data_IF_103274682467
#
_entry.id   IF_103274682467
#
_cell.length_a   1.000
_cell.length_b   1.000
_cell.length_c   1.000
_cell.angle_alpha   90.00
_cell.angle_beta   90.00
_cell.angle_gamma   90.00
#
_symmetry.space_group_name_H-M   'P 1'
#
loop_
_entity.id
_entity.type
_entity.pdbx_description
1 polymer ?
#
# COMPACT_ATOMS: atom_id res chain seq x y z
N UNK A 1 25.68 -6.04 8.98
CA UNK A 1 24.79 -4.94 7.94
C UNK A 1 23.70 -5.17 7.84
N UNK A 2 22.89 -5.07 9.07
CA UNK A 2 20.89 -4.96 8.54
C UNK A 2 20.73 -4.15 7.05
N UNK A 3 20.86 -5.03 6.22
CA UNK A 3 20.73 -4.97 4.76
C UNK A 3 19.25 -4.39 4.88
N UNK A 4 18.81 -3.50 3.67
CA UNK A 4 17.23 -3.16 3.82
C UNK A 4 17.02 -4.19 2.82
N UNK A 5 15.93 -4.69 2.95
CA UNK A 5 15.01 -5.63 2.00
C UNK A 5 14.44 -5.02 1.03
N UNK A 6 15.19 -4.26 -0.40
CA UNK A 6 14.63 -3.24 -1.46
C UNK A 6 13.29 -4.33 -2.28
N UNK A 7 13.10 -5.42 -2.03
CA UNK A 7 11.92 -6.10 -2.62
C UNK A 7 10.65 -5.92 -2.00
N UNK A 8 11.13 -5.81 0.10
CA UNK A 8 10.19 -5.69 0.48
C UNK A 8 9.19 -4.08 0.52
N UNK A 9 10.34 -2.90 0.25
CA UNK A 9 10.11 -1.87 -0.09
C UNK A 9 9.83 -1.02 -1.28
N UNK A 10 9.72 -2.19 -2.07
CA UNK A 10 9.17 -1.68 -3.89
C UNK A 10 8.05 -2.31 -3.41
N UNK A 11 7.26 -3.28 -2.77
CA UNK A 11 5.94 -3.80 -3.02
C UNK A 11 5.45 -3.07 -1.95
N UNK A 12 5.79 -2.28 -0.69
CA UNK A 12 5.35 -1.34 0.19
C UNK A 12 4.64 -0.57 -1.08
N UNK A 13 5.47 0.17 -1.48
CA UNK A 13 5.48 1.50 -2.65
C UNK A 13 4.40 1.42 -3.56
N UNK A 14 4.34 -0.35 -4.65
CA UNK A 14 3.09 -0.57 -4.68
C UNK A 14 1.46 -0.62 -3.84
N UNK A 15 2.16 -1.06 -3.32
CA UNK A 15 0.90 -1.39 -2.32
C UNK A 15 0.23 -0.12 -1.83
N UNK A 16 1.13 1.01 -1.19
CA UNK A 16 0.99 2.19 -1.31
C UNK A 16 -0.13 2.98 -2.48
N UNK A 17 0.84 2.67 -3.39
CA UNK A 17 -0.21 3.52 -4.84
C UNK A 17 -1.59 2.46 -4.52
N UNK A 18 -1.62 1.63 -4.72
CA UNK A 18 -3.06 0.89 -4.61
C UNK A 18 -4.02 1.71 -3.55
N UNK A 19 -3.64 1.40 -2.51
CA UNK A 19 -4.64 1.60 -1.27
C UNK A 19 -4.86 3.27 -1.28
N UNK A 20 -3.60 4.55 -1.60
CA UNK A 20 -4.09 5.65 -2.18
C UNK A 20 -5.20 5.70 -3.04
N UNK A 21 -5.54 5.16 -4.44
CA UNK A 21 -6.22 4.92 -5.36
C UNK A 21 -7.42 4.28 -5.00
N UNK A 22 -7.59 3.50 -3.54
CA UNK A 22 -8.92 2.84 -2.85
C UNK A 22 -9.32 4.17 -2.22
N UNK A 23 -8.51 4.74 -1.71
CA UNK A 23 -9.01 5.78 -0.70
C UNK A 23 -9.28 7.11 -1.61
N UNK A 24 -9.00 7.30 -2.33
CA UNK A 24 -9.24 8.25 -3.80
C UNK A 24 -10.70 7.81 -4.46
N UNK A 25 -10.37 6.46 -4.89
CA UNK A 25 -12.31 6.10 -5.58
C UNK A 25 -12.99 6.20 -4.22
N UNK A 26 -13.13 5.82 -2.90
CA UNK A 26 -13.95 6.18 -1.90
C UNK A 26 -14.51 7.55 -1.99
N UNK A 27 -13.70 8.97 -2.03
CA UNK A 27 -13.80 9.79 -1.32
C UNK A 27 -14.39 10.60 -3.04
N UNK A 28 -14.86 9.87 -4.20
CA UNK A 28 -15.22 10.21 -5.57
C UNK A 28 -16.46 10.15 -5.82
N UNK A 29 -16.89 8.75 -4.99
CA UNK A 29 -17.70 7.86 -4.83
C UNK A 29 -19.03 8.50 -4.39
N UNK A 30 -20.25 8.34 -5.88
CA UNK A 30 -21.18 9.72 -5.74
C UNK A 30 -22.51 8.24 -5.40
N UNK A 31 -22.48 7.13 -4.98
CA UNK A 31 -23.54 6.73 -3.82
C UNK A 31 -24.20 5.52 -5.12
N UNK A 32 -23.49 5.23 -5.66
CA UNK A 32 -24.31 4.42 -6.67
C UNK A 32 -24.66 3.06 -6.32
N UNK A 33 -24.43 2.51 -4.79
CA UNK A 33 -24.86 1.47 -4.12
C UNK A 33 -23.62 1.54 -2.93
N UNK A 34 -24.69 1.47 -1.94
CA UNK A 34 -24.17 1.68 -0.47
C UNK A 34 -23.44 0.20 -0.39
N UNK A 35 -23.55 -0.98 -0.23
CA UNK A 35 -22.93 -1.63 -0.34
C UNK A 35 -21.50 -1.79 -0.96
N UNK A 36 -21.53 -1.30 -1.76
CA UNK A 36 -20.20 -1.34 -2.91
C UNK A 36 -19.26 0.24 -2.21
N UNK A 37 -19.69 1.05 -1.55
CA UNK A 37 -18.83 2.37 -1.04
C UNK A 37 -18.71 1.77 0.29
N UNK A 38 -19.35 0.69 1.47
CA UNK A 38 -18.86 0.30 2.43
C UNK A 38 -17.98 -0.93 2.22
N UNK A 39 -18.06 -1.77 1.08
CA UNK A 39 -16.88 -2.78 0.77
C UNK A 39 -15.39 -1.92 0.58
N UNK A 40 -15.74 -0.76 -0.21
CA UNK A 40 -14.11 -0.09 -0.21
C UNK A 40 -13.41 0.84 0.86
N UNK A 41 -14.93 1.40 1.22
CA UNK A 41 -14.48 1.79 2.57
C UNK A 41 -13.68 0.71 3.85
N UNK A 42 -14.03 -0.42 3.84
CA UNK A 42 -13.67 -1.02 4.66
C UNK A 42 -12.34 -1.80 4.38
N UNK A 43 -12.19 -1.55 2.43
CA UNK A 43 -10.49 -2.66 2.27
C UNK A 43 -9.90 -1.20 2.28
N UNK A 44 -10.10 -0.21 2.07
CA UNK A 44 -9.18 1.14 2.20
C UNK A 44 -8.76 1.45 3.51
N UNK A 45 -9.17 1.25 4.58
CA UNK A 45 -9.17 1.39 5.56
C UNK A 45 -8.51 -0.03 6.39
N UNK A 46 -8.34 -1.31 5.98
CA UNK A 46 -7.75 -2.15 5.93
C UNK A 46 -6.23 -2.19 5.66
N UNK A 47 -6.23 -1.89 4.43
CA UNK A 47 -4.87 -1.15 3.79
C UNK A 47 -4.28 0.00 4.47
N UNK A 48 -5.12 0.93 5.30
CA UNK A 48 -4.21 1.80 6.26
C UNK A 48 -3.64 1.02 7.39
N UNK A 49 -4.76 0.32 7.51
CA UNK A 49 -3.83 -0.68 8.79
C UNK A 49 -2.90 -1.74 8.58
N UNK A 50 -2.93 -2.12 7.65
CA UNK A 50 -1.76 -3.09 7.26
C UNK A 50 -0.22 -2.42 6.55
N UNK A 51 -0.52 -1.18 6.31
CA UNK A 51 0.57 -0.17 5.94
C UNK A 51 1.31 0.16 7.52
N UNK A 52 0.56 0.61 8.45
CA UNK A 52 1.23 0.92 9.31
C UNK A 52 1.55 -0.52 10.05
N UNK A 53 0.62 -1.45 10.32
CA UNK A 53 1.04 -2.44 11.12
C UNK A 53 2.57 -3.15 10.49
N UNK A 54 2.96 -3.15 9.11
CA UNK A 54 4.13 -3.48 8.69
C UNK A 54 5.30 -2.53 8.73
N UNK A 55 4.79 -1.16 9.07
CA UNK A 55 5.74 0.04 9.48
C UNK A 55 6.47 -0.48 10.94
N UNK A 56 5.48 -0.76 12.04
CA UNK A 56 5.80 -0.82 13.14
C UNK A 56 6.51 -2.60 13.23
N UNK A 57 6.44 -3.68 12.55
CA UNK A 57 6.70 -4.73 12.15
C UNK A 57 8.31 -4.71 11.84
N UNK A 58 8.36 -4.03 10.96
CA UNK A 58 10.18 -3.87 9.90
C UNK A 58 10.81 -2.88 10.86
N UNK A 59 10.17 -2.07 11.60
CA UNK A 59 10.89 -1.15 12.55
C UNK A 59 11.05 -1.97 14.33
N UNK A 60 10.45 -3.24 14.38
CA UNK A 60 10.50 -3.74 15.35
C UNK A 60 11.58 -5.04 14.76
N UNK A 61 11.39 -5.67 13.81
CA UNK A 61 12.57 -6.87 13.21
C UNK A 61 13.90 -6.33 12.46
N UNK A 62 13.95 -5.29 11.98
CA UNK A 62 14.93 -5.20 11.29
C UNK A 62 16.14 -3.63 11.75
N UNK A 63 15.43 -2.44 11.67
CA UNK A 63 16.11 -0.89 12.77
C UNK A 63 14.84 -0.33 12.92
N UNK A 64 14.99 0.75 14.09
CA UNK A 64 13.99 1.46 14.66
C UNK A 64 13.80 2.57 13.45
N UNK A 65 14.79 2.92 12.44
CA UNK A 65 14.93 4.52 11.95
C UNK A 65 14.36 4.20 10.36
N UNK A 66 14.31 2.75 9.92
CA UNK A 66 13.66 2.54 8.66
C UNK A 66 12.78 2.79 8.10
N UNK A 67 11.39 2.35 9.47
CA UNK A 67 10.01 3.28 8.96
C UNK A 67 9.99 4.36 8.32
N UNK A 68 10.85 5.05 9.17
CA UNK A 68 10.54 6.53 8.46
C UNK A 68 11.12 6.95 7.35
N UNK A 69 12.13 5.94 6.72
CA UNK A 69 12.86 6.09 5.09
C UNK A 69 11.70 5.49 4.35
N UNK A 70 11.45 4.12 4.66
CA UNK A 70 10.21 3.43 3.50
C UNK A 70 9.05 3.98 3.91
N UNK A 71 8.39 4.71 4.69
CA UNK A 71 7.24 5.79 4.87
C UNK A 71 7.75 6.89 3.72
N UNK A 72 8.69 7.74 3.87
CA UNK A 72 8.72 8.65 2.77
C UNK A 72 9.55 8.35 1.82
N UNK A 73 10.09 6.63 1.17
CA UNK A 73 9.85 6.14 0.20
C UNK A 73 8.96 6.31 -0.71
N UNK A 74 8.07 5.57 0.07
CA UNK A 74 6.44 5.48 -0.21
C UNK A 74 5.94 6.06 -0.67
N UNK A 75 5.49 7.54 0.51
CA UNK A 75 5.24 8.83 -0.52
C UNK A 75 5.68 9.33 -1.73
N UNK A 76 6.83 9.26 -2.16
CA UNK A 76 7.65 9.90 -2.90
C UNK A 76 7.43 8.81 -4.30
N UNK A 77 6.70 7.75 -3.91
CA UNK A 77 6.32 6.62 -4.84
C UNK A 77 4.83 6.60 -5.20
N UNK A 78 4.20 7.20 -4.04
CA UNK A 78 2.45 7.66 -4.59
C UNK A 78 2.58 8.67 -5.76
N UNK A 79 3.48 9.57 -5.68
CA UNK A 79 3.88 10.66 -6.47
C UNK A 79 3.85 10.29 -7.97
N UNK A 80 4.89 9.07 -7.90
CA UNK A 80 4.65 8.07 -9.49
C UNK A 80 3.47 7.25 -9.95
N UNK A 81 2.70 7.13 -9.00
CA UNK A 81 1.22 6.46 -9.32
C UNK A 81 0.32 7.32 -9.94
N UNK A 82 0.47 8.50 -10.28
CA UNK A 82 -0.14 9.62 -11.52
C UNK A 82 0.52 9.01 -12.64
N UNK A 83 1.66 8.92 -12.96
CA UNK A 83 2.51 8.08 -14.14
C UNK A 83 1.44 6.49 -14.63
N UNK A 84 1.17 6.16 -13.75
CA UNK A 84 0.29 4.92 -13.59
C UNK A 84 -0.59 5.05 -14.23
N UNK A 85 -1.53 6.03 -13.11
CA UNK A 85 -3.01 6.35 -13.74
C UNK A 85 -3.52 6.58 -15.00
N UNK A 86 -2.64 7.40 -15.75
CA UNK A 86 -2.42 7.85 -16.96
C UNK A 86 -2.68 6.97 -17.83
N UNK A 87 -1.95 5.72 -17.50
CA UNK A 87 -1.85 4.49 -18.72
C UNK A 87 -2.35 3.59 -18.54
N UNK A 88 -2.98 3.32 -17.07
CA UNK A 88 -3.54 1.89 -16.75
C UNK A 88 -5.25 2.21 -16.56
N UNK A 89 -5.32 3.92 -16.41
CA UNK A 89 -6.98 4.16 -16.00
C UNK A 89 -7.78 4.12 -14.54
N UNK A 90 -8.63 5.39 -14.04
CA UNK A 90 -8.42 5.09 -12.55
C UNK A 90 -9.31 4.31 -12.17
N UNK A 91 -10.09 3.54 -13.09
CA UNK A 91 -11.38 2.56 -12.93
C UNK A 91 -10.41 1.43 -12.79
N UNK A 92 -9.69 0.80 -13.55
CA UNK A 92 -9.01 -0.61 -13.59
C UNK A 92 -8.06 -0.38 -12.37
N UNK A 93 -7.70 0.63 -12.11
CA UNK A 93 -6.36 1.14 -10.61
C UNK A 93 -7.16 0.52 -9.25
N UNK A 94 -8.53 1.41 -9.05
CA UNK A 94 -9.50 1.08 -8.39
C UNK A 94 -10.00 -0.09 -7.99
N UNK A 95 -10.16 -0.83 -8.54
CA UNK A 95 -10.62 -2.70 -9.02
C UNK A 95 -9.69 -3.24 -8.89
N UNK A 96 -8.19 -3.45 -9.64
CA UNK A 96 -6.93 -3.54 -9.25
C UNK A 96 -6.70 -3.29 -7.82
N UNK A 97 -6.68 -2.44 -6.76
CA UNK A 97 -6.33 -2.02 -5.65
C UNK A 97 -6.96 -3.08 -4.80
N UNK A 98 -8.13 -3.47 -5.46
CA UNK A 98 -9.24 -4.72 -4.44
C UNK A 98 -8.21 -5.48 -3.73
N UNK A 99 -7.44 -6.08 -5.25
CA UNK A 99 -7.20 -7.68 -4.89
C UNK A 99 -5.40 -7.34 -5.16
N UNK A 100 -5.03 -6.32 -5.64
CA UNK A 100 -3.54 -6.05 -5.36
C UNK A 100 -3.20 -5.24 -4.62
N UNK A 101 -3.53 -4.42 -3.68
CA UNK A 101 -3.04 -4.16 -2.40
C UNK A 101 -3.03 -5.82 -1.43
N UNK A 102 -3.89 -6.57 -1.08
CA UNK A 102 -3.92 -7.78 -0.35
C UNK A 102 -2.43 -8.50 -0.75
N UNK A 103 -2.40 -8.73 -2.15
CA UNK A 103 -0.76 -9.16 -2.80
C UNK A 103 0.34 -8.72 -2.44
N UNK A 104 0.05 -7.36 -2.67
CA UNK A 104 1.10 -6.29 -2.05
C UNK A 104 1.41 -6.67 -0.82
N UNK A 105 0.57 -6.50 0.05
CA UNK A 105 0.96 -6.65 1.52
C UNK A 105 1.28 -7.96 2.25
N UNK A 106 1.06 -9.37 1.49
CA UNK A 106 1.66 -10.30 1.49
C UNK A 106 3.17 -10.35 1.14
N UNK A 107 3.17 -9.88 -0.11
CA UNK A 107 5.00 -9.74 -0.20
C UNK A 107 5.64 -9.05 0.83
N UNK A 108 5.45 -7.64 0.37
CA UNK A 108 6.01 -6.92 1.58
C UNK A 108 6.50 -7.86 3.39
N UNK A 109 5.39 -8.34 3.69
CA UNK A 109 5.55 -8.87 5.20
C UNK A 109 6.62 -10.05 4.64
N UNK A 110 6.66 -10.97 3.93
CA UNK A 110 7.21 -11.82 3.32
C UNK A 110 8.53 -11.53 3.25
N UNK A 111 9.21 -10.73 1.98
CA UNK A 111 10.55 -10.23 2.19
C UNK A 111 10.86 -9.02 3.44
N UNK A 112 10.68 -9.24 4.92
CA UNK A 112 11.18 -8.68 5.51
C UNK A 112 11.96 -9.13 6.25
N UNK A 113 13.40 -8.92 6.07
CA UNK A 113 14.85 -9.25 6.55
C UNK A 113 14.81 -10.08 7.93
N UNK A 114 13.69 -10.54 8.36
CA UNK A 114 13.74 -11.28 9.70
C UNK A 114 14.87 -12.10 10.07
N UNK A 115 15.70 -11.66 10.86
CA UNK A 115 17.02 -12.62 11.31
C UNK A 115 16.51 -14.32 11.97
N UNK A 116 16.86 -14.78 11.29
CA UNK A 116 16.81 -16.30 12.26
C UNK A 116 18.11 -16.49 12.48
#
# INVERSE_FOLDING_TARGET
MSSLSWPSIAFYCAFGIFVFYQQLHLKNFRGGSEVFGLLLGLSAFLGMLAGFAYLIYYGWNVVWWAPIVIFVIGLVATFFGFFVERVAGKLTLSLAGFAGWPVCAYFMFSYVPVGT
#
